data_IF_491758599905
#
_entry.id   IF_491758599905
#
_cell.length_a   1.000
_cell.length_b   1.000
_cell.length_c   1.000
_cell.angle_alpha   90.00
_cell.angle_beta   90.00
_cell.angle_gamma   90.00
#
_symmetry.space_group_name_H-M   'P 1'
#
loop_
_entity.id
_entity.type
_entity.pdbx_description
1 polymer ?
#
# COMPACT_ATOMS: atom_id res chain seq x y z
N UNK A 1 31.05 -7.34 21.40
CA UNK A 1 30.37 -6.61 20.42
C UNK A 1 29.14 -7.45 19.40
N UNK A 2 27.60 -7.45 20.38
CA UNK A 2 26.66 -8.44 20.15
C UNK A 2 26.77 -8.35 18.70
N UNK A 3 26.25 -9.06 17.83
CA UNK A 3 26.10 -9.38 16.86
C UNK A 3 24.80 -8.48 16.46
N UNK A 4 24.57 -7.96 15.08
CA UNK A 4 23.27 -7.15 15.02
C UNK A 4 22.16 -8.12 14.56
N UNK A 5 22.41 -9.68 14.97
CA UNK A 5 21.09 -10.66 15.24
C UNK A 5 21.28 -11.05 16.10
N UNK A 6 21.65 -10.45 17.71
CA UNK A 6 21.33 -10.85 18.79
C UNK A 6 20.10 -9.85 19.41
N UNK A 7 20.07 -8.46 18.89
CA UNK A 7 18.99 -7.64 19.00
C UNK A 7 17.61 -8.08 18.78
N UNK A 8 17.02 -7.57 19.86
CA UNK A 8 15.26 -7.63 19.61
C UNK A 8 15.18 -7.07 18.17
N UNK A 9 13.68 -7.40 18.04
CA UNK A 9 13.28 -7.37 17.01
C UNK A 9 12.91 -5.72 16.50
N UNK A 10 12.49 -5.17 17.25
CA UNK A 10 11.67 -3.95 18.03
C UNK A 10 13.06 -3.17 17.33
N UNK A 11 14.47 -3.28 18.47
CA UNK A 11 15.41 -2.21 18.21
C UNK A 11 15.86 -2.31 16.92
N UNK A 12 15.94 -3.95 16.13
CA UNK A 12 16.51 -3.57 14.61
C UNK A 12 15.76 -3.46 13.94
N UNK A 13 14.39 -3.20 13.94
CA UNK A 13 13.26 -2.10 13.55
C UNK A 13 13.45 -0.95 13.28
N UNK A 14 13.24 -0.55 14.00
CA UNK A 14 13.96 0.96 14.54
C UNK A 14 15.10 1.54 14.46
N UNK A 15 16.25 0.99 14.37
CA UNK A 15 17.46 1.05 14.38
C UNK A 15 18.39 1.23 12.91
N UNK A 16 17.60 -0.09 12.42
CA UNK A 16 18.29 -0.51 11.23
C UNK A 16 17.48 -0.63 9.61
N UNK A 17 16.66 -1.24 9.99
CA UNK A 17 15.64 -1.88 8.55
C UNK A 17 15.07 0.01 8.36
N UNK A 18 14.81 0.26 8.93
CA UNK A 18 13.84 1.86 8.43
C UNK A 18 14.84 2.28 7.35
N UNK A 19 16.51 1.96 7.51
CA UNK A 19 17.23 2.64 6.92
C UNK A 19 17.77 2.50 5.45
N UNK A 20 17.43 1.34 5.77
CA UNK A 20 18.33 -0.07 4.99
C UNK A 20 16.90 0.27 3.28
N UNK A 21 17.46 -0.10 2.00
CA UNK A 21 16.74 -0.18 0.90
C UNK A 21 16.28 -1.95 0.76
N UNK A 22 15.21 -1.62 -0.29
CA UNK A 22 14.80 -3.55 -0.01
C UNK A 22 15.59 -4.63 -0.82
N UNK A 23 16.59 -3.85 -1.32
CA UNK A 23 18.05 -4.88 -1.93
C UNK A 23 18.76 -5.21 -0.78
N UNK A 24 19.19 -4.05 0.29
CA UNK A 24 19.79 -4.63 1.36
C UNK A 24 18.78 -5.32 2.16
N UNK A 25 18.07 -5.16 2.19
CA UNK A 25 16.92 -5.81 3.14
C UNK A 25 16.51 -7.80 2.54
N UNK A 26 16.50 -7.62 1.41
CA UNK A 26 16.44 -9.27 0.90
C UNK A 26 17.70 -9.67 1.24
N UNK A 27 19.15 -8.89 0.83
CA UNK A 27 20.38 -9.57 1.31
C UNK A 27 20.57 -10.04 2.63
N UNK A 28 19.94 -9.26 3.99
CA UNK A 28 19.85 -9.63 5.07
C UNK A 28 19.11 -10.22 5.43
N UNK A 29 18.02 -10.63 4.50
CA UNK A 29 17.29 -11.97 4.88
C UNK A 29 17.41 -13.55 4.18
N UNK A 30 18.28 -13.26 3.45
CA UNK A 30 18.98 -14.60 2.97
C UNK A 30 20.28 -14.44 4.06
N UNK A 31 20.68 -13.68 4.63
CA UNK A 31 21.60 -14.56 5.76
C UNK A 31 21.08 -15.20 6.81
N UNK A 32 20.00 -14.22 7.40
CA UNK A 32 19.55 -14.71 8.72
C UNK A 32 17.91 -15.14 8.46
N UNK A 33 17.83 -16.44 8.35
CA UNK A 33 16.00 -17.23 8.53
C UNK A 33 15.07 -16.58 9.42
N UNK A 34 16.19 -15.99 10.97
CA UNK A 34 15.20 -15.66 12.05
C UNK A 34 14.84 -14.25 11.58
N UNK A 35 15.32 -13.68 11.03
CA UNK A 35 15.55 -12.06 10.70
C UNK A 35 14.52 -11.87 9.39
N UNK A 36 14.26 -13.25 8.13
CA UNK A 36 13.91 -13.07 7.56
C UNK A 36 12.25 -13.07 7.97
N UNK A 37 12.18 -14.09 8.87
CA UNK A 37 10.31 -14.30 9.80
C UNK A 37 9.76 -13.17 10.51
N UNK A 38 10.96 -12.25 11.02
CA UNK A 38 10.66 -10.60 11.49
C UNK A 38 10.60 -10.05 10.63
N UNK A 39 11.30 -9.48 9.69
CA UNK A 39 10.78 -8.80 8.73
C UNK A 39 9.27 -8.80 7.81
N UNK A 40 9.36 -10.19 7.73
CA UNK A 40 8.11 -10.49 6.51
C UNK A 40 6.75 -10.53 7.48
N UNK A 41 6.81 -10.47 8.82
CA UNK A 41 5.57 -10.09 9.74
C UNK A 41 5.86 -8.78 10.15
N UNK A 42 6.73 -8.22 9.85
CA UNK A 42 6.61 -6.44 10.19
C UNK A 42 5.72 -5.69 9.11
N UNK A 43 4.67 -5.38 9.19
CA UNK A 43 3.64 -4.58 8.23
C UNK A 43 4.18 -3.26 8.14
N UNK A 44 4.45 -2.19 9.14
CA UNK A 44 5.04 -1.01 9.80
C UNK A 44 6.17 -0.89 8.62
N UNK A 45 6.91 -1.75 8.37
CA UNK A 45 8.23 -1.85 7.65
C UNK A 45 7.86 -1.52 6.33
N UNK A 46 6.93 -2.77 5.86
CA UNK A 46 6.41 -2.17 4.68
C UNK A 46 5.80 -1.62 3.99
N UNK A 47 4.93 -0.68 4.78
CA UNK A 47 4.63 0.42 4.82
C UNK A 47 5.33 1.52 4.31
N UNK A 48 6.18 1.76 5.18
CA UNK A 48 7.53 2.90 5.22
C UNK A 48 8.04 2.67 3.45
N UNK A 49 8.20 0.98 3.43
CA UNK A 49 8.65 1.04 1.98
C UNK A 49 8.48 1.53 0.99
N UNK A 50 6.93 1.35 0.85
CA UNK A 50 5.73 1.26 0.00
C UNK A 50 5.98 3.02 -0.20
N UNK A 51 6.02 4.01 0.92
CA UNK A 51 5.95 5.14 0.82
C UNK A 51 7.44 5.62 0.55
N UNK A 52 8.36 5.06 0.61
CA UNK A 52 9.59 5.51 -0.01
C UNK A 52 9.84 5.46 -1.24
N UNK A 53 9.83 4.33 -1.62
CA UNK A 53 9.78 3.75 -3.22
C UNK A 53 8.79 4.11 -4.14
N UNK A 54 7.52 4.09 -3.87
CA UNK A 54 6.15 4.52 -4.77
C UNK A 54 5.74 6.02 -4.15
N UNK A 55 5.99 6.31 -3.26
CA UNK A 55 5.79 7.91 -2.79
C UNK A 55 4.56 7.70 -2.16
N UNK A 56 3.49 6.16 -2.19
CA UNK A 56 2.30 6.49 -1.66
C UNK A 56 2.03 6.50 -0.23
N UNK A 57 1.16 7.36 0.49
CA UNK A 57 0.95 7.62 1.74
C UNK A 57 -0.36 7.13 2.21
N UNK A 58 -0.66 6.25 3.28
CA UNK A 58 -1.87 5.70 3.71
C UNK A 58 -2.68 7.01 3.63
N UNK A 59 -3.72 7.29 3.33
CA UNK A 59 -4.51 8.26 3.17
C UNK A 59 -5.97 7.84 4.70
N UNK A 60 -5.64 6.81 5.58
CA UNK A 60 -5.98 6.74 6.62
C UNK A 60 -5.77 7.44 7.49
N UNK A 61 -6.81 8.25 8.26
CA UNK A 61 -6.80 9.51 8.91
C UNK A 61 -6.02 9.29 10.19
N UNK A 62 -5.21 10.82 10.55
CA UNK A 62 -4.04 10.31 11.72
C UNK A 62 -4.48 10.18 13.12
N UNK A 63 -5.92 9.37 13.35
CA UNK A 63 -6.13 8.75 14.38
C UNK A 63 -6.29 7.81 14.63
N UNK A 64 -6.22 6.50 14.01
CA UNK A 64 -6.27 5.10 13.50
C UNK A 64 -4.83 4.57 14.18
N UNK A 65 -3.86 5.21 14.13
CA UNK A 65 -2.41 4.96 14.73
C UNK A 65 -2.60 4.81 16.01
N UNK A 66 -2.86 3.88 16.96
CA UNK A 66 -2.43 3.56 17.98
C UNK A 66 -2.70 3.91 19.33
N UNK A 67 -4.27 3.86 19.03
CA UNK A 67 -4.70 4.72 20.58
C UNK A 67 -5.30 3.53 21.07
N UNK A 68 -5.02 2.96 22.58
CA UNK A 68 -5.91 2.10 22.83
C UNK A 68 -7.13 3.11 23.71
N UNK A 69 -8.14 2.31 23.02
CA UNK A 69 -9.20 2.83 23.59
C UNK A 69 -10.20 1.92 23.19
N UNK A 70 -10.74 1.74 25.18
CA UNK A 70 -11.96 0.92 25.31
C UNK A 70 -13.12 1.06 25.07
N UNK A 71 -13.02 1.61 23.79
CA UNK A 71 -15.37 1.06 23.55
C UNK A 71 -15.47 0.46 22.89
N UNK A 72 -16.89 -0.69 23.46
CA UNK A 72 -17.43 -1.55 22.91
C UNK A 72 -18.35 -0.67 21.50
N UNK A 73 -17.97 -1.06 20.56
CA UNK A 73 -19.02 -1.08 19.12
C UNK A 73 -17.96 -2.06 18.34
N UNK A 74 -19.24 -3.23 18.09
CA UNK A 74 -18.83 -4.27 17.12
C UNK A 74 -17.68 -4.07 15.94
N UNK A 75 -16.15 -4.20 16.53
CA UNK A 75 -15.01 -4.12 15.83
C UNK A 75 -15.03 -5.47 14.41
N UNK A 76 -15.50 -5.29 13.13
CA UNK A 76 -15.15 -5.63 12.28
C UNK A 76 -13.41 -5.60 12.35
N UNK A 77 -12.94 -5.96 12.89
CA UNK A 77 -11.29 -5.94 13.18
C UNK A 77 -11.07 -5.56 11.24
N UNK A 78 -10.42 -4.39 11.17
CA UNK A 78 -9.84 -4.01 10.10
C UNK A 78 -8.57 -4.97 9.35
N UNK A 79 -8.78 -5.72 8.73
CA UNK A 79 -8.16 -7.00 8.44
C UNK A 79 -6.88 -6.15 8.08
N UNK A 80 -5.74 -6.46 8.49
CA UNK A 80 -4.45 -5.91 8.77
C UNK A 80 -3.65 -6.06 7.30
N UNK A 81 -3.69 -4.97 6.32
CA UNK A 81 -3.19 -4.74 4.76
C UNK A 81 -2.00 -5.88 5.06
N UNK A 82 -1.41 -6.26 4.27
CA UNK A 82 -0.46 -7.29 3.91
C UNK A 82 0.81 -6.27 2.65
N UNK A 83 0.95 -5.30 3.52
CA UNK A 83 1.78 -4.27 3.25
C UNK A 83 2.89 -4.92 2.32
N UNK A 84 3.25 -6.15 2.79
CA UNK A 84 4.52 -7.14 1.82
C UNK A 84 3.83 -7.48 0.86
N UNK A 85 2.60 -8.01 0.43
CA UNK A 85 2.30 -8.71 -0.23
C UNK A 85 1.77 -7.34 -1.42
N UNK A 86 1.23 -6.30 -1.34
CA UNK A 86 1.30 -5.31 -1.97
C UNK A 86 2.53 -4.61 -2.41
N UNK A 87 3.70 -4.43 -1.60
CA UNK A 87 5.10 -3.88 -1.96
C UNK A 87 5.56 -4.98 -3.05
N UNK A 88 5.16 -6.42 -3.12
CA UNK A 88 5.98 -7.04 -3.76
C UNK A 88 5.17 -7.27 -4.96
N UNK A 89 4.09 -6.92 -5.34
CA UNK A 89 2.93 -6.93 -6.51
C UNK A 89 3.30 -5.85 -7.56
N UNK A 90 3.27 -4.59 -6.33
CA UNK A 90 4.06 -3.20 -7.04
C UNK A 90 5.32 -3.13 -7.73
N UNK A 91 6.30 -3.90 -6.73
CA UNK A 91 7.45 -3.58 -7.31
C UNK A 91 7.85 -4.42 -8.93
N UNK A 92 7.24 -6.23 -8.72
CA UNK A 92 6.93 -6.64 -10.10
C UNK A 92 6.45 -5.75 -11.12
N UNK A 93 5.71 -5.10 -10.90
CA UNK A 93 5.00 -4.02 -12.13
C UNK A 93 5.70 -3.01 -11.96
N UNK A 94 6.81 -2.53 -11.12
CA UNK A 94 7.58 -1.51 -11.61
C UNK A 94 9.03 -2.09 -12.39
N UNK A 95 8.86 -2.98 -12.09
CA UNK A 95 9.93 -3.91 -13.05
C UNK A 95 9.51 -4.10 -14.48
N UNK A 96 8.57 -4.89 -14.59
CA UNK A 96 7.63 -5.19 -15.66
C UNK A 96 7.75 -3.41 -16.34
N UNK A 97 7.32 -2.26 -16.14
CA UNK A 97 6.89 -0.95 -16.58
C UNK A 97 8.11 -0.24 -16.57
N UNK A 98 9.38 -0.72 -15.92
CA UNK A 98 11.39 -0.38 -16.62
C UNK A 98 11.66 -1.35 -17.58
N UNK A 99 11.04 -2.27 -17.85
CA UNK A 99 11.25 -3.17 -19.19
C UNK A 99 10.80 -3.12 -20.07
N UNK A 100 9.15 -2.92 -19.77
CA UNK A 100 8.48 -2.90 -21.55
C UNK A 100 7.82 -1.22 -21.47
N UNK A 101 8.01 -0.38 -20.68
CA UNK A 101 7.32 0.96 -20.84
C UNK A 101 8.00 1.50 -22.00
N UNK A 102 7.61 1.38 -22.98
CA UNK A 102 8.62 2.70 -24.05
C UNK A 102 7.58 3.79 -24.44
N UNK A 103 6.21 2.97 -23.96
CA UNK A 103 4.92 3.90 -24.57
C UNK A 103 3.97 3.89 -23.23
N UNK A 104 2.80 4.27 -23.79
CA UNK A 104 1.94 4.84 -22.86
C UNK A 104 1.09 3.34 -22.74
N UNK A 105 0.66 3.18 -23.86
CA UNK A 105 -0.43 1.69 -24.18
C UNK A 105 0.41 0.47 -23.26
N UNK A 106 1.83 0.48 -22.89
CA UNK A 106 2.51 -0.68 -22.79
C UNK A 106 1.93 -0.51 -20.83
N UNK A 107 1.63 0.74 -20.18
CA UNK A 107 1.34 0.77 -18.77
C UNK A 107 0.00 0.26 -18.90
N UNK A 108 -1.43 0.82 -19.73
CA UNK A 108 -2.04 0.43 -20.08
C UNK A 108 -2.21 -1.15 -20.10
N UNK A 109 -1.56 -1.98 -21.04
CA UNK A 109 -1.80 -3.13 -21.18
C UNK A 109 -1.78 -4.16 -20.18
N UNK A 110 -0.08 -3.46 -18.94
CA UNK A 110 0.29 -3.90 -17.74
C UNK A 110 -1.18 -4.01 -16.95
N UNK A 111 -1.80 -2.68 -17.17
CA UNK A 111 -3.02 -2.26 -15.54
C UNK A 111 -4.05 -3.49 -16.44
N UNK A 112 -4.45 -3.66 -17.52
CA UNK A 112 -5.87 -4.47 -17.76
C UNK A 112 -4.99 -6.25 -17.51
N UNK A 113 -3.58 -5.86 -18.28
CA UNK A 113 -3.14 -7.75 -17.65
C UNK A 113 -3.29 -7.90 -16.21
N UNK A 114 -3.17 -7.37 -14.92
CA UNK A 114 -3.18 -7.32 -13.52
C UNK A 114 -4.90 -7.85 -12.87
N UNK A 115 -5.65 -6.76 -13.81
CA UNK A 115 -7.09 -7.31 -13.56
C UNK A 115 -7.71 -8.69 -13.82
N UNK A 116 -6.94 -9.22 -14.82
CA UNK A 116 -7.34 -10.58 -15.78
C UNK A 116 -6.56 -11.41 -14.43
N UNK A 117 -5.51 -11.14 -14.08
CA UNK A 117 -4.73 -11.68 -12.88
C UNK A 117 -4.51 -11.46 -11.64
N UNK A 118 -5.71 -11.32 -10.79
CA UNK A 118 -5.87 -10.81 -9.59
C UNK A 118 -4.32 -12.27 -8.87
N UNK A 119 -3.69 -11.81 -8.19
CA UNK A 119 -2.80 -12.13 -7.02
C UNK A 119 -3.28 -12.15 -5.75
N UNK A 120 -3.21 -13.13 -4.93
CA UNK A 120 -3.86 -13.49 -3.76
C UNK A 120 -3.95 -12.18 -3.02
N UNK A 121 -4.00 -11.10 -3.81
CA UNK A 121 -4.34 -9.82 -2.82
C UNK A 121 -5.72 -9.38 -2.28
N UNK A 122 -6.56 -8.70 -1.15
CA UNK A 122 -7.59 -8.42 -1.05
C UNK A 122 -7.92 -7.47 -1.70
N UNK A 123 -9.13 -7.32 -1.70
CA UNK A 123 -9.54 -6.02 -2.27
C UNK A 123 -9.26 -4.85 -2.28
N UNK A 124 -8.85 -4.44 -1.09
CA UNK A 124 -8.37 -3.15 -0.64
C UNK A 124 -6.42 -3.14 -1.10
N UNK A 125 -6.00 -4.31 -1.13
CA UNK A 125 -4.36 -3.98 -1.58
C UNK A 125 -4.47 -3.93 -3.14
N UNK A 126 -5.57 -4.84 -3.92
CA UNK A 126 -5.56 -5.33 -5.17
C UNK A 126 -6.05 -3.26 -5.63
N UNK A 127 -6.82 -2.88 -4.59
CA UNK A 127 -6.99 -1.18 -4.98
C UNK A 127 -5.51 -0.38 -4.69
N UNK A 128 -5.09 -0.81 -3.71
CA UNK A 128 -3.76 0.03 -3.64
C UNK A 128 -2.58 -0.25 -4.63
N UNK A 129 -2.54 -1.70 -4.83
CA UNK A 129 -1.55 -1.62 -6.15
C UNK A 129 -1.88 -1.00 -7.66
N UNK A 130 -3.49 -0.89 -8.06
CA UNK A 130 -3.63 -0.20 -8.73
C UNK A 130 -3.13 0.92 -8.95
N UNK A 131 -3.67 1.55 -7.76
CA UNK A 131 -3.36 3.40 -7.77
C UNK A 131 -1.96 3.35 -7.85
N UNK A 132 -1.18 2.57 -7.09
CA UNK A 132 0.62 2.28 -7.37
C UNK A 132 1.22 2.12 -8.50
N UNK A 133 0.11 1.50 -9.45
CA UNK A 133 0.71 1.57 -10.85
C UNK A 133 0.41 2.43 -11.83
N UNK A 134 -0.36 2.60 -12.11
CA UNK A 134 -0.95 4.04 -12.54
C UNK A 134 -0.40 5.96 -11.87
N UNK A 135 0.10 5.41 -10.75
CA UNK A 135 0.92 7.09 -10.47
C UNK A 135 2.45 6.92 -10.97
N UNK A 136 2.88 5.28 -10.99
CA UNK A 136 3.97 5.17 -11.78
C UNK A 136 4.32 5.33 -13.16
N UNK A 137 2.71 5.13 -13.38
CA UNK A 137 2.54 5.20 -15.22
C UNK A 137 2.60 6.75 -15.44
N UNK A 138 1.83 7.50 -14.82
CA UNK A 138 1.86 9.11 -14.39
C UNK A 138 3.10 9.97 -14.53
N UNK A 139 4.01 9.24 -13.50
CA UNK A 139 4.99 9.87 -13.31
C UNK A 139 5.80 9.66 -14.58
N UNK A 140 5.76 8.79 -15.54
CA UNK A 140 7.06 8.37 -16.68
C UNK A 140 5.79 9.44 -18.18
N UNK A 141 4.30 9.51 -17.86
CA UNK A 141 3.76 9.99 -18.72
C UNK A 141 3.01 11.06 -18.43
N UNK A 142 3.23 12.14 -17.72
CA UNK A 142 2.37 12.81 -17.34
C UNK A 142 1.24 13.60 -17.66
N UNK A 143 1.62 13.60 -19.27
CA UNK A 143 0.80 14.63 -20.15
C UNK A 143 -0.66 13.43 -20.90
N UNK A 144 -0.74 12.09 -20.90
CA UNK A 144 -1.70 11.16 -20.50
C UNK A 144 -2.94 11.25 -20.16
N UNK A 145 -3.69 11.55 -21.65
CA UNK A 145 -5.01 11.45 -21.03
C UNK A 145 -6.21 10.69 -20.45
N UNK A 146 -5.77 9.44 -21.28
CA UNK A 146 -6.15 7.64 -20.98
C UNK A 146 -5.55 7.64 -19.65
N UNK A 147 -4.42 7.55 -19.23
CA UNK A 147 -3.74 7.27 -17.99
C UNK A 147 -4.71 8.65 -16.76
N UNK A 148 -4.42 9.37 -16.70
CA UNK A 148 -5.09 10.38 -15.88
C UNK A 148 -6.98 10.04 -15.78
N UNK A 149 -7.30 9.37 -17.19
CA UNK A 149 -8.78 9.02 -16.92
C UNK A 149 -8.93 7.64 -16.28
N UNK A 150 -7.67 6.92 -16.20
CA UNK A 150 -7.74 5.81 -15.56
C UNK A 150 -7.23 5.80 -14.42
N UNK A 151 -6.67 6.62 -13.71
CA UNK A 151 -6.39 6.96 -12.30
C UNK A 151 -7.66 7.56 -11.69
N UNK A 152 -8.14 8.64 -12.44
CA UNK A 152 -8.83 9.00 -11.67
C UNK A 152 -10.60 8.20 -11.51
N UNK A 153 -10.73 7.28 -11.95
CA UNK A 153 -11.58 6.00 -12.08
C UNK A 153 -11.30 5.17 -11.46
N UNK A 154 -10.09 5.28 -11.08
CA UNK A 154 -9.60 3.83 -9.69
C UNK A 154 -9.78 4.49 -8.12
N UNK A 155 -9.47 5.91 -8.53
CA UNK A 155 -9.83 6.39 -7.02
C UNK A 155 -10.93 6.99 -6.45
N UNK A 156 -11.72 6.86 -7.98
CA UNK A 156 -13.34 7.22 -7.73
C UNK A 156 -13.98 5.59 -7.44
N UNK A 157 -13.68 4.52 -7.97
CA UNK A 157 -14.26 3.50 -7.26
C UNK A 157 -13.56 2.77 -5.80
N UNK A 158 -12.38 3.34 -5.56
CA UNK A 158 -11.79 3.47 -4.30
C UNK A 158 -12.81 4.00 -3.22
N UNK A 159 -13.33 5.20 -3.57
CA UNK A 159 -13.77 6.01 -2.62
C UNK A 159 -15.33 5.57 -2.44
N UNK A 160 -15.67 4.86 -3.25
CA UNK A 160 -17.39 4.28 -2.71
C UNK A 160 -17.78 3.00 -2.03
N UNK A 161 -16.58 3.20 -1.15
CA UNK A 161 -16.27 2.43 0.20
C UNK A 161 -16.74 3.35 0.86
N UNK A 162 -18.08 3.43 1.32
CA UNK A 162 -19.19 4.87 1.69
C UNK A 162 -18.45 5.80 2.87
N UNK A 163 -18.07 6.82 1.68
CA UNK A 163 -18.43 8.18 2.55
C UNK A 163 -20.06 7.64 2.65
N UNK A 164 -20.34 7.81 3.99
CA UNK A 164 -21.72 8.51 3.92
C UNK A 164 -22.48 10.06 3.77
N UNK A 165 -22.92 9.38 2.51
CA UNK A 165 -23.38 10.37 1.64
C UNK A 165 -23.38 11.61 2.16
N UNK A 166 -22.79 12.90 0.99
CA UNK A 166 -23.54 14.27 2.35
C UNK A 166 -24.94 14.33 2.03
N UNK A 167 -25.64 13.72 1.48
CA UNK A 167 -27.13 13.46 1.65
C UNK A 167 -27.21 12.66 3.07
N UNK A 168 -26.90 11.70 3.17
CA UNK A 168 -27.36 10.87 4.88
C UNK A 168 -26.96 11.80 5.55
N UNK A 169 -25.40 12.31 5.88
CA UNK A 169 -25.39 13.45 7.06
C UNK A 169 -26.48 14.88 6.87
N UNK A 170 -26.70 15.14 5.39
CA UNK A 170 -27.83 16.14 5.67
C UNK A 170 -29.21 15.39 6.49
N UNK A 171 -29.69 14.54 5.82
CA UNK A 171 -31.03 14.25 6.24
C UNK A 171 -30.80 13.60 8.05
N UNK A 172 -29.30 13.37 8.42
CA UNK A 172 -29.15 13.12 10.18
C UNK A 172 -29.32 14.24 10.24
N UNK A 173 -28.28 15.27 9.88
CA UNK A 173 -28.63 16.66 10.69
C UNK A 173 -30.07 17.50 11.02
N UNK A 174 -30.71 17.44 10.00
CA UNK A 174 -32.17 17.84 9.41
C UNK A 174 -33.02 17.23 10.65
N UNK A 175 -32.61 15.47 11.19
CA UNK A 175 -33.74 14.98 11.90
C UNK A 175 -33.10 15.37 13.31
N UNK A 176 -32.25 15.63 13.62
CA UNK A 176 -31.76 16.60 14.92
C UNK A 176 -31.94 18.04 15.05
N UNK A 177 -32.55 18.47 13.92
CA UNK A 177 -32.84 19.69 14.21
C UNK A 177 -34.40 20.27 14.29
N UNK A 178 -35.59 18.80 15.09
CA UNK A 178 -36.96 18.80 15.47
C UNK A 178 -36.39 18.75 16.66
#
# INVERSE_FOLDING_TARGET
>A
MPTLLELPAELLELNVCHFLDVTSLTQLSIVNRSFQHEITQCSKLWGLLIARHFGYVDKSPPGCRFGNSLNVQEEVKPRAISWKAVFIAAWRDSLELASTALQENDVVQIYHKQKQCPELLLPLEAQIREELLLMQGLRKFPTSVDLVHLYAQAIRQAHFVPRASATNTAIALRQLAV
#
